data_IF_211538974230
#
_entry.id   IF_211538974230
#
_cell.length_a   1.000
_cell.length_b   1.000
_cell.length_c   1.000
_cell.angle_alpha   90.00
_cell.angle_beta   90.00
_cell.angle_gamma   90.00
#
_symmetry.space_group_name_H-M   'P 1'
#
loop_
_entity.id
_entity.type
_entity.pdbx_description
1 polymer ?
#
# COMPACT_ATOMS: atom_id res chain seq x y z
N UNK A 1 -8.90 -17.43 -26.14
CA UNK A 1 -8.82 -17.50 -24.44
C UNK A 1 -10.07 -16.42 -23.89
N UNK A 2 -10.58 -16.67 -22.72
CA UNK A 2 -11.67 -15.33 -22.26
C UNK A 2 -10.44 -14.95 -21.26
N UNK A 3 -11.09 -13.32 -21.49
CA UNK A 3 -10.37 -12.19 -21.21
C UNK A 3 -11.25 -11.66 -20.24
N UNK A 4 -11.06 -12.33 -18.81
CA UNK A 4 -12.56 -11.92 -17.69
C UNK A 4 -11.72 -10.07 -17.21
N UNK A 5 -12.19 -9.60 -16.58
CA UNK A 5 -12.00 -8.55 -16.60
C UNK A 5 -12.18 -7.77 -15.03
N UNK A 6 -11.45 -8.25 -13.70
CA UNK A 6 -12.31 -7.76 -12.34
C UNK A 6 -11.65 -6.38 -12.10
N UNK A 7 -12.77 -5.76 -11.31
CA UNK A 7 -12.80 -4.75 -10.51
C UNK A 7 -12.23 -4.58 -9.24
N UNK A 8 -11.23 -3.59 -8.97
CA UNK A 8 -10.71 -3.60 -7.46
C UNK A 8 -11.31 -2.21 -6.81
N UNK A 9 -12.15 -2.56 -6.28
CA UNK A 9 -12.81 -1.05 -5.40
C UNK A 9 -12.46 -0.53 -4.26
N UNK A 10 -11.73 0.17 -3.84
CA UNK A 10 -11.86 0.42 -2.49
C UNK A 10 -11.97 1.78 -1.94
N UNK A 11 -12.04 1.83 -0.46
CA UNK A 11 -12.18 3.54 -0.08
C UNK A 11 -10.63 4.03 0.34
N UNK A 12 -9.60 2.70 0.13
CA UNK A 12 -8.03 3.15 0.36
C UNK A 12 -7.60 2.75 -1.03
N UNK A 13 -6.14 2.11 -0.56
CA UNK A 13 -5.62 2.00 -1.80
C UNK A 13 -5.77 0.52 -2.99
N UNK A 14 -6.79 -0.21 -2.12
CA UNK A 14 -7.42 -1.43 -2.96
C UNK A 14 -6.08 -2.66 -3.12
N UNK A 15 -5.35 -2.01 -2.38
CA UNK A 15 -4.10 -3.54 -2.57
C UNK A 15 -4.74 -4.42 -1.76
N UNK A 16 -5.24 -4.87 -0.86
CA UNK A 16 -6.17 -6.05 -0.34
C UNK A 16 -7.02 -6.50 -0.73
N UNK A 17 -7.95 -6.11 -1.74
CA UNK A 17 -8.47 -6.60 -2.30
C UNK A 17 -8.09 -6.77 -3.64
N UNK A 18 -7.00 -6.55 -4.18
CA UNK A 18 -6.16 -6.70 -5.19
C UNK A 18 -5.39 -8.37 -5.01
N UNK A 19 -5.01 -8.30 -3.81
CA UNK A 19 -4.10 -9.37 -3.35
C UNK A 19 -5.45 -10.70 -2.91
N UNK A 20 -6.31 -10.37 -2.80
CA UNK A 20 -6.93 -11.87 -2.34
C UNK A 20 -7.56 -11.85 -4.12
N UNK A 21 -7.79 -10.83 -4.87
CA UNK A 21 -8.42 -11.36 -6.09
C UNK A 21 -7.49 -12.21 -7.05
N UNK A 22 -5.86 -11.83 -7.09
CA UNK A 22 -4.95 -12.27 -8.11
C UNK A 22 -4.56 -14.02 -6.91
N UNK A 23 -5.02 -13.96 -5.64
CA UNK A 23 -4.85 -15.46 -5.24
C UNK A 23 -5.74 -16.22 -5.56
N UNK A 24 -6.88 -15.58 -5.80
CA UNK A 24 -8.41 -16.29 -6.10
C UNK A 24 -7.73 -17.01 -8.20
N UNK A 25 -7.42 -15.85 -8.62
CA UNK A 25 -7.32 -16.29 -10.02
C UNK A 25 -5.79 -17.23 -10.02
N UNK A 26 -5.06 -17.05 -9.20
CA UNK A 26 -3.41 -18.10 -9.17
C UNK A 26 -4.23 -19.55 -9.44
N UNK A 27 -5.70 -19.96 -8.91
CA UNK A 27 -5.76 -21.43 -9.16
C UNK A 27 -6.96 -22.02 -9.81
N UNK A 28 -6.73 -20.92 -11.27
CA UNK A 28 -7.66 -20.65 -12.55
C UNK A 28 -5.95 -20.70 -13.57
N UNK A 29 -5.34 -21.42 -13.61
CA UNK A 29 -4.49 -20.99 -15.13
C UNK A 29 -4.48 -21.27 -16.21
N UNK A 30 -5.73 -20.75 -16.52
CA UNK A 30 -6.38 -20.90 -18.01
C UNK A 30 -6.91 -19.93 -18.25
N UNK A 31 -7.13 -18.83 -17.09
CA UNK A 31 -8.04 -17.40 -17.22
C UNK A 31 -6.79 -16.46 -17.52
N UNK A 32 -7.49 -15.93 -18.23
CA UNK A 32 -6.25 -14.52 -18.38
C UNK A 32 -7.22 -13.25 -17.94
N UNK A 33 -6.95 -12.61 -16.94
CA UNK A 33 -7.63 -11.70 -16.31
C UNK A 33 -7.19 -10.16 -16.07
N UNK A 34 -7.50 -8.72 -16.84
CA UNK A 34 -7.35 -7.68 -16.28
C UNK A 34 -7.44 -7.30 -15.52
N UNK A 35 -7.28 -6.19 -14.67
CA UNK A 35 -7.22 -5.57 -13.64
C UNK A 35 -7.44 -4.30 -13.16
N UNK A 36 -8.52 -3.66 -13.30
CA UNK A 36 -8.39 -2.11 -13.13
C UNK A 36 -9.10 -2.15 -12.05
N UNK A 37 -8.00 -0.68 -11.52
CA UNK A 37 -7.83 -0.33 -9.52
C UNK A 37 -8.74 0.91 -9.65
N UNK A 38 -10.07 1.30 -8.77
CA UNK A 38 -10.42 2.39 -8.46
C UNK A 38 -10.10 2.70 -6.86
N UNK A 39 -8.91 3.17 -6.51
CA UNK A 39 -9.01 3.81 -5.04
C UNK A 39 -9.67 4.82 -4.79
N UNK A 40 -9.64 5.22 -3.47
CA UNK A 40 -10.28 6.33 -2.71
C UNK A 40 -11.75 6.54 -2.98
N UNK A 41 -12.34 5.43 -2.79
CA UNK A 41 -13.70 5.67 -3.42
C UNK A 41 -14.48 6.38 -1.94
N UNK A 42 -15.22 7.68 -1.89
CA UNK A 42 -15.64 7.77 -0.80
C UNK A 42 -17.48 8.09 -1.01
N UNK A 43 -17.89 8.61 -2.06
CA UNK A 43 -19.24 8.82 -2.67
C UNK A 43 -19.60 7.77 -3.70
N UNK A 44 -21.46 7.79 -3.32
CA UNK A 44 -22.03 7.38 -4.02
C UNK A 44 -21.79 7.79 -5.60
N UNK A 45 -21.31 8.53 -6.01
CA UNK A 45 -21.60 9.26 -7.12
C UNK A 45 -20.83 8.51 -7.94
N UNK A 46 -19.38 8.82 -7.20
CA UNK A 46 -18.13 8.36 -8.01
C UNK A 46 -18.50 6.84 -8.46
N UNK A 47 -19.31 6.19 -7.23
CA UNK A 47 -18.93 4.89 -6.78
C UNK A 47 -20.44 3.98 -8.23
N UNK A 48 -21.42 4.53 -8.55
CA UNK A 48 -22.20 4.60 -9.56
C UNK A 48 -21.63 4.73 -11.05
N UNK A 49 -20.72 5.79 -11.00
CA UNK A 49 -19.57 5.73 -12.61
C UNK A 49 -18.94 4.71 -12.43
N UNK A 50 -18.12 4.04 -12.10
CA UNK A 50 -17.75 2.89 -11.70
C UNK A 50 -18.51 1.52 -12.00
N UNK A 51 -19.49 1.35 -11.10
CA UNK A 51 -20.55 0.78 -10.86
C UNK A 51 -21.21 0.30 -12.33
N UNK A 52 -21.40 1.44 -12.99
CA UNK A 52 -21.97 1.29 -14.24
C UNK A 52 -21.04 0.77 -15.65
N UNK A 53 -19.56 1.48 -15.27
CA UNK A 53 -18.48 1.00 -16.06
C UNK A 53 -18.45 -0.70 -16.19
N UNK A 54 -18.60 -1.43 -14.84
CA UNK A 54 -18.48 -2.50 -14.36
C UNK A 54 -19.54 -3.29 -14.82
N UNK A 55 -20.91 -2.61 -15.15
CA UNK A 55 -21.98 -3.55 -15.71
C UNK A 55 -21.64 -3.45 -17.43
N UNK A 56 -21.10 -2.61 -17.70
CA UNK A 56 -20.74 -2.51 -19.33
C UNK A 56 -19.50 -3.38 -19.82
N UNK A 57 -18.86 -3.50 -19.19
CA UNK A 57 -17.56 -4.43 -19.47
C UNK A 57 -17.46 -5.77 -18.62
N UNK A 58 -19.01 -5.85 -18.19
CA UNK A 58 -19.33 -7.68 -17.28
C UNK A 58 -17.81 -7.94 -16.62
N UNK A 59 -17.42 -6.80 -15.91
CA UNK A 59 -16.57 -7.17 -14.97
C UNK A 59 -17.15 -7.60 -13.44
N UNK A 60 -16.18 -8.82 -12.80
CA UNK A 60 -16.08 -8.96 -11.49
C UNK A 60 -15.77 -7.90 -10.69
N UNK A 61 -16.38 -7.49 -9.47
CA UNK A 61 -15.98 -6.78 -8.67
C UNK A 61 -15.47 -7.39 -7.21
N UNK A 62 -14.44 -6.94 -6.88
CA UNK A 62 -13.54 -7.19 -5.69
C UNK A 62 -13.72 -5.53 -4.94
N UNK A 63 -14.01 -5.80 -3.25
CA UNK A 63 -14.04 -4.54 -3.05
C UNK A 63 -13.57 -4.64 -1.78
N UNK A 64 -12.77 -3.36 -0.77
CA UNK A 64 -12.76 -3.21 0.37
C UNK A 64 -13.54 -1.82 0.50
N UNK A 65 -14.61 -1.58 1.03
CA UNK A 65 -15.17 -0.95 1.40
C UNK A 65 -15.81 -0.88 3.21
N UNK A 66 -15.16 -0.03 3.93
CA UNK A 66 -15.38 -0.14 5.17
C UNK A 66 -17.03 0.46 5.20
N UNK A 67 -17.45 1.16 4.89
CA UNK A 67 -18.78 2.15 4.94
C UNK A 67 -19.74 0.61 4.49
N UNK A 68 -20.46 0.43 5.39
CA UNK A 68 -21.70 -0.28 5.40
C UNK A 68 -22.44 0.50 3.92
N UNK A 69 -22.75 1.52 3.69
CA UNK A 69 -23.14 2.28 2.98
C UNK A 69 -22.68 1.69 1.65
N UNK A 70 -21.58 1.99 1.66
CA UNK A 70 -21.03 1.89 -0.10
C UNK A 70 -21.02 0.45 -0.44
N UNK A 71 -20.54 -1.02 1.12
CA UNK A 71 -20.78 -1.77 0.85
C UNK A 71 -22.13 -2.46 0.05
N UNK A 72 -23.17 -2.07 1.03
CA UNK A 72 -24.37 -2.56 0.71
C UNK A 72 -24.75 -2.12 -0.90
N UNK A 73 -24.89 -0.60 -1.40
CA UNK A 73 -24.41 -0.13 -2.67
C UNK A 73 -23.93 -0.98 -3.96
N UNK A 74 -22.60 -1.39 -3.61
CA UNK A 74 -22.11 -2.59 -4.27
C UNK A 74 -22.95 -3.54 -4.65
N UNK A 75 -23.28 -4.31 -3.57
CA UNK A 75 -24.01 -5.79 -3.38
C UNK A 75 -25.48 -5.61 -4.08
N UNK A 76 -26.36 -4.63 -4.05
CA UNK A 76 -27.72 -4.51 -4.71
C UNK A 76 -27.30 -4.13 -5.87
N UNK A 77 -26.47 -3.10 -6.66
CA UNK A 77 -26.28 -2.99 -7.70
C UNK A 77 -25.81 -4.11 -9.15
N UNK A 78 -24.83 -4.73 -7.88
CA UNK A 78 -24.36 -6.37 -8.37
C UNK A 78 -25.45 -7.32 -8.93
N UNK A 79 -26.18 -7.21 -7.30
CA UNK A 79 -27.33 -8.35 -7.58
C UNK A 79 -28.22 -7.93 -8.70
N UNK A 80 -28.87 -6.82 -8.79
CA UNK A 80 -29.71 -6.37 -9.80
C UNK A 80 -29.26 -6.42 -11.25
N UNK A 81 -27.74 -6.20 -11.55
CA UNK A 81 -27.54 -5.96 -12.96
C UNK A 81 -26.64 -7.70 -13.42
N UNK A 82 -26.70 -8.84 -12.55
CA UNK A 82 -26.43 -9.93 -12.21
C UNK A 82 -24.68 -10.44 -12.45
N UNK A 83 -24.21 -8.84 -11.80
CA UNK A 83 -22.50 -9.02 -11.63
C UNK A 83 -22.24 -10.05 -10.55
N UNK A 84 -21.05 -10.45 -10.89
CA UNK A 84 -20.23 -10.99 -9.70
C UNK A 84 -19.10 -9.90 -8.70
N UNK A 85 -19.58 -10.61 -7.23
CA UNK A 85 -19.15 -9.31 -6.24
C UNK A 85 -18.64 -10.30 -5.25
N UNK A 86 -17.38 -9.75 -4.63
CA UNK A 86 -16.74 -10.33 -3.16
C UNK A 86 -16.69 -9.50 -2.48
N UNK A 87 -16.91 -9.15 -1.19
CA UNK A 87 -16.61 -8.00 0.06
C UNK A 87 -15.71 -8.68 0.30
N UNK A 88 -14.25 -8.20 0.47
CA UNK A 88 -13.33 -8.81 1.21
C UNK A 88 -13.09 -7.96 2.80
N UNK A 89 -13.87 -6.97 3.23
CA UNK A 89 -13.90 -6.55 4.56
C UNK A 89 -14.89 -6.61 5.42
N UNK A 90 -15.95 -6.56 5.14
CA UNK A 90 -17.37 -6.54 6.09
C UNK A 90 -17.68 -8.02 6.99
N UNK A 91 -16.97 -8.92 6.27
CA UNK A 91 -17.37 -10.50 6.56
C UNK A 91 -16.08 -10.66 7.91
N UNK A 92 -14.84 -9.89 8.01
CA UNK A 92 -14.09 -9.30 8.60
C UNK A 92 -13.93 -8.69 9.44
N UNK A 93 -14.84 -7.10 9.72
CA UNK A 93 -15.38 -6.89 10.44
C UNK A 93 -16.45 -7.51 11.73
N UNK A 94 -17.28 -7.91 10.71
CA UNK A 94 -18.38 -8.28 11.71
C UNK A 94 -17.78 -9.96 12.72
N UNK A 95 -16.90 -10.52 12.19
CA UNK A 95 -16.25 -10.94 12.98
C UNK A 95 -15.30 -10.55 14.27
N UNK A 96 -14.85 -9.45 14.12
CA UNK A 96 -13.92 -8.22 14.93
C UNK A 96 -15.28 -7.77 15.85
N UNK A 97 -16.68 -7.06 15.25
CA UNK A 97 -17.40 -6.79 16.12
C UNK A 97 -18.21 -7.94 17.24
N UNK A 98 -18.09 -9.09 16.84
CA UNK A 98 -18.80 -10.31 17.53
C UNK A 98 -18.08 -10.86 18.45
N UNK A 99 -16.70 -10.94 18.13
CA UNK A 99 -15.05 -11.28 19.49
C UNK A 99 -15.05 -9.97 20.48
N UNK A 100 -15.39 -8.93 20.07
CA UNK A 100 -15.61 -7.49 20.96
C UNK A 100 -16.20 -6.86 21.10
N UNK A 101 -17.53 -7.30 21.07
CA UNK A 101 -18.79 -6.47 20.94
C UNK A 101 -18.85 -4.58 20.47
N UNK A 102 -17.78 -4.50 20.39
CA UNK A 102 -17.39 -2.71 19.46
C UNK A 102 -18.04 -2.63 18.79
N UNK A 103 -18.48 -1.82 18.24
CA UNK A 103 -19.32 -1.57 16.70
C UNK A 103 -17.92 -1.02 16.13
N UNK A 104 -17.74 -1.45 14.31
CA UNK A 104 -16.86 -0.43 13.69
C UNK A 104 -16.59 0.97 13.56
N UNK A 105 -15.81 1.70 13.55
CA UNK A 105 -15.85 3.13 13.37
C UNK A 105 -16.58 3.54 11.77
N UNK A 106 -16.00 2.30 10.80
CA UNK A 106 -16.31 2.58 9.33
C UNK A 106 -16.05 3.79 9.13
N UNK A 107 -14.53 4.37 9.40
CA UNK A 107 -13.70 5.53 9.02
C UNK A 107 -13.04 5.15 8.14
N UNK A 108 -13.10 5.43 6.72
CA UNK A 108 -12.45 5.24 5.42
C UNK A 108 -11.02 5.58 5.68
N UNK A 109 -10.25 4.88 5.22
CA UNK A 109 -8.80 4.96 5.30
C UNK A 109 -7.53 5.22 6.63
N UNK A 110 -8.77 4.46 7.71
CA UNK A 110 -8.18 4.41 9.10
C UNK A 110 -6.66 3.03 9.03
N UNK A 111 -6.77 2.68 8.16
CA UNK A 111 -5.23 2.16 7.83
C UNK A 111 -4.65 3.16 7.29
N UNK A 112 -4.86 4.36 6.22
CA UNK A 112 -3.76 4.98 6.07
C UNK A 112 -3.54 5.82 7.28
N UNK A 113 -4.47 5.94 8.19
CA UNK A 113 -4.64 6.81 9.46
C UNK A 113 -3.28 6.01 10.74
N UNK A 114 -3.60 4.59 10.46
CA UNK A 114 -2.41 3.91 11.02
C UNK A 114 -0.79 3.39 10.98
N UNK A 115 -0.87 4.12 10.05
CA UNK A 115 0.52 3.84 9.73
C UNK A 115 1.30 4.90 9.90
N UNK A 116 1.80 5.15 10.92
CA UNK A 116 2.95 5.77 11.01
C UNK A 116 4.10 5.44 10.84
N UNK A 117 3.88 3.79 10.37
CA UNK A 117 4.82 3.41 9.39
C UNK A 117 5.01 3.76 7.93
N UNK A 118 3.37 4.85 7.41
CA UNK A 118 3.95 5.24 6.16
C UNK A 118 4.68 6.03 6.13
N UNK A 119 4.16 6.85 7.15
CA UNK A 119 5.25 8.61 7.55
C UNK A 119 6.14 8.27 7.78
N UNK A 120 6.61 7.29 8.61
CA UNK A 120 8.22 6.54 9.09
C UNK A 120 9.12 6.41 7.54
N UNK A 121 8.44 5.27 6.76
CA UNK A 121 8.49 5.35 5.37
C UNK A 121 9.20 6.36 4.34
N UNK A 122 7.95 7.38 4.32
CA UNK A 122 8.61 8.50 3.72
C UNK A 122 9.82 9.33 4.27
N UNK A 123 9.46 9.56 5.59
CA UNK A 123 10.76 10.12 6.36
C UNK A 123 12.12 9.41 6.19
N UNK A 124 11.97 7.97 6.93
CA UNK A 124 13.20 7.19 6.12
C UNK A 124 13.53 7.23 5.00
N UNK A 125 12.64 6.91 3.88
CA UNK A 125 13.28 7.57 2.24
C UNK A 125 13.88 8.99 2.15
N UNK A 126 13.31 10.04 2.49
CA UNK A 126 13.39 11.32 2.84
C UNK A 126 14.95 11.67 3.66
N UNK A 127 15.27 11.10 4.33
CA UNK A 127 16.22 10.84 4.79
C UNK A 127 17.51 10.19 4.50
N UNK A 128 17.19 9.35 3.72
CA UNK A 128 18.00 8.27 2.74
C UNK A 128 18.44 8.71 1.75
N UNK A 129 17.84 9.76 1.22
CA UNK A 129 18.05 10.84 0.35
C UNK A 129 18.97 12.09 0.37
N UNK A 130 18.82 12.82 1.82
CA UNK A 130 19.10 13.90 2.30
C UNK A 130 20.89 13.57 2.66
N UNK A 131 21.38 12.29 2.99
CA UNK A 131 22.11 12.10 4.01
C UNK A 131 22.84 10.56 2.38
N UNK A 132 22.44 10.81 1.23
CA UNK A 132 22.87 9.74 0.71
C UNK A 132 24.63 9.90 0.15
N UNK A 133 25.32 11.51 0.11
CA UNK A 133 27.05 11.96 -0.15
C UNK A 133 27.60 12.35 1.24
N UNK A 134 27.02 11.83 2.22
CA UNK A 134 27.61 11.91 3.36
C UNK A 134 28.29 13.43 3.89
N UNK A 135 27.91 14.30 3.00
CA UNK A 135 28.15 15.97 3.50
C UNK A 135 28.10 16.38 4.69
N UNK A 136 26.59 16.14 5.27
CA UNK A 136 26.48 16.85 6.65
C UNK A 136 26.46 15.63 7.60
N UNK A 137 26.99 15.74 8.75
CA UNK A 137 27.80 14.86 9.59
C UNK A 137 26.59 14.34 10.44
N UNK A 138 25.91 15.48 10.48
CA UNK A 138 24.45 15.33 11.67
C UNK A 138 23.73 14.02 11.37
N UNK A 139 23.59 14.09 9.83
CA UNK A 139 22.67 12.67 9.65
C UNK A 139 23.36 11.24 9.88
N UNK A 140 24.45 11.24 10.70
CA UNK A 140 25.49 9.51 10.97
C UNK A 140 24.14 9.63 12.61
N UNK A 141 24.36 11.19 13.02
CA UNK A 141 23.95 10.47 14.27
C UNK A 141 22.39 10.47 14.50
N UNK A 142 21.77 10.58 13.41
CA UNK A 142 19.64 10.18 13.44
C UNK A 142 20.09 8.96 12.47
N UNK A 143 20.68 8.36 11.99
CA UNK A 143 20.70 6.63 10.97
C UNK A 143 20.40 5.74 11.81
N UNK A 144 19.26 5.24 11.34
CA UNK A 144 19.48 3.69 12.06
C UNK A 144 20.57 3.00 11.59
N UNK A 145 21.01 3.05 10.25
CA UNK A 145 22.20 2.67 9.40
C UNK A 145 22.84 3.21 9.54
N UNK A 146 24.20 3.27 9.39
CA UNK A 146 25.37 3.61 8.04
C UNK A 146 26.10 3.17 7.68
N UNK A 147 25.99 3.06 5.99
CA UNK A 147 26.51 2.49 5.39
C UNK A 147 27.99 3.20 4.70
N UNK A 148 28.86 2.56 5.06
CA UNK A 148 30.63 2.71 4.51
C UNK A 148 31.00 2.57 3.35
N UNK A 149 31.71 2.95 2.39
CA UNK A 149 32.39 2.15 1.36
C UNK A 149 32.97 3.30 0.16
N UNK A 150 33.80 2.90 -0.38
CA UNK A 150 33.98 3.55 -1.36
C UNK A 150 33.29 3.67 -2.64
N UNK A 151 33.71 5.02 -3.27
CA UNK A 151 32.70 5.55 -4.04
C UNK A 151 32.35 4.13 -5.19
N UNK A 152 30.91 4.42 -5.79
CA UNK A 152 30.73 3.94 -6.42
C UNK A 152 30.48 1.98 -6.47
N UNK A 153 29.83 1.55 -5.16
CA UNK A 153 29.78 0.56 -4.47
C UNK A 153 28.21 -0.33 -4.25
N UNK A 154 27.43 0.50 -5.08
CA UNK A 154 25.87 0.08 -4.74
C UNK A 154 25.24 1.11 -3.62
N UNK A 155 25.78 1.48 -2.75
CA UNK A 155 25.52 2.23 -1.92
C UNK A 155 23.69 3.06 -1.59
N UNK A 156 24.06 3.59 -2.66
CA UNK A 156 22.66 4.69 -2.65
C UNK A 156 21.46 3.57 -3.18
N UNK A 157 21.78 2.51 -3.95
CA UNK A 157 20.49 1.72 -3.98
C UNK A 157 20.20 0.59 -2.92
N UNK A 158 20.94 0.20 -1.86
CA UNK A 158 21.26 -0.56 -0.78
C UNK A 158 20.12 0.31 0.08
N UNK A 159 20.52 1.80 0.20
CA UNK A 159 20.24 2.84 1.27
C UNK A 159 18.51 3.20 0.99
N UNK A 160 18.57 3.16 -0.41
CA UNK A 160 17.07 3.56 -0.91
C UNK A 160 15.96 2.08 -0.39
N UNK A 161 16.51 0.48 -0.51
CA UNK A 161 16.24 -0.56 -0.50
C UNK A 161 15.63 -0.80 1.04
N UNK A 162 16.78 -0.28 1.82
CA UNK A 162 16.32 -0.24 3.68
C UNK A 162 15.69 0.96 3.91
N UNK A 163 15.56 2.23 3.61
CA UNK A 163 14.76 3.18 3.75
C UNK A 163 13.53 2.62 2.98
N UNK A 164 13.17 1.97 2.12
CA UNK A 164 11.72 1.12 1.99
C UNK A 164 11.44 -0.02 2.89
N UNK A 165 12.09 0.14 4.15
CA UNK A 165 12.00 -0.89 5.14
C UNK A 165 11.76 0.02 6.85
N UNK A 166 11.06 1.25 6.46
CA UNK A 166 11.32 2.20 7.51
C UNK A 166 12.41 2.43 8.03
N UNK A 167 13.79 2.30 7.34
CA UNK A 167 14.97 2.42 7.99
C UNK A 167 15.80 3.89 7.96
N UNK A 168 16.60 5.10 8.69
CA UNK A 168 16.76 6.10 7.98
C UNK A 168 18.25 5.63 7.58
N UNK A 169 19.14 5.67 6.60
CA UNK A 169 20.14 4.77 6.42
C UNK A 169 20.89 6.71 5.93
N UNK A 170 22.01 6.61 6.75
CA UNK A 170 23.03 7.84 5.90
C UNK A 170 24.51 6.91 4.89
N UNK A 171 24.59 7.45 4.10
CA UNK A 171 26.31 7.14 3.43
C UNK A 171 27.20 7.47 3.63
N UNK A 172 28.08 7.11 4.04
CA UNK A 172 29.49 8.07 4.15
C UNK A 172 30.31 7.51 3.31
N UNK A 173 31.06 8.03 2.71
CA UNK A 173 31.78 7.56 1.43
C UNK A 173 33.31 7.41 2.00
N UNK A 174 34.28 6.83 1.52
CA UNK A 174 35.27 6.31 1.97
C UNK A 174 36.30 6.63 0.86
N UNK A 175 37.09 7.35 0.96
CA UNK A 175 38.23 7.92 0.27
C UNK A 175 39.65 7.37 1.04
N UNK A 176 40.63 7.35 0.54
CA UNK A 176 42.12 7.57 0.98
C UNK A 176 42.65 8.24 1.75
N UNK A 177 41.62 9.72 1.40
CA UNK A 177 42.44 11.31 2.35
C UNK A 177 41.19 11.53 3.11
N UNK A 178 39.93 10.67 3.25
CA UNK A 178 38.36 10.70 3.82
C UNK A 178 38.92 10.74 5.80
N UNK A 179 39.41 11.81 6.04
CA UNK A 179 39.15 11.87 7.90
C UNK A 179 37.42 11.03 7.97
N UNK A 180 37.39 10.05 8.79
CA UNK A 180 36.03 9.84 9.06
C UNK A 180 35.34 11.22 10.85
N UNK A 181 34.10 11.32 10.21
CA UNK A 181 33.56 12.14 11.24
C UNK A 181 33.87 11.45 12.60
N UNK A 182 33.99 13.16 13.61
CA UNK A 182 33.81 12.02 14.97
C UNK A 182 32.01 11.61 15.09
N UNK A 183 31.09 12.51 14.88
CA UNK A 183 29.74 11.94 15.11
C UNK A 183 29.62 10.14 14.69
N UNK A 184 30.93 9.53 14.18
CA UNK A 184 30.45 7.99 13.72
C UNK A 184 30.89 7.23 15.03
N UNK A 185 31.43 8.06 15.75
CA UNK A 185 31.82 7.18 17.07
C UNK A 185 31.25 7.37 18.08
N UNK A 186 29.96 8.39 18.10
CA UNK A 186 29.53 8.72 19.02
C UNK A 186 28.08 8.36 19.91
N UNK A 187 27.84 7.32 18.56
CA UNK A 187 26.47 6.76 18.86
C UNK A 187 26.50 5.38 19.68
#
# INVERSE_FOLDING_TARGET
MQQMTIFVISDSSGETALTVAQTAVSQYPTIQVSYQRFPFIQTDSILDGILNLAKKQRAMIFHTLVSPKLSQHVREFAATNHLQQFDCIQPAMDVMHQATGLEPEGVPGLVHNLNDTYFDRIAAMEFAVTYDDGKDPTGLLKADIVILGVSRTSKTPLSLFLANRNLRVANLPLSPKTQLPDELWQG
#
